data_IF_727772282254
#
_entry.id   IF_727772282254
#
_cell.length_a   1.000
_cell.length_b   1.000
_cell.length_c   1.000
_cell.angle_alpha   90.00
_cell.angle_beta   90.00
_cell.angle_gamma   90.00
#
_symmetry.space_group_name_H-M   'P 1'
#
loop_
_entity.id
_entity.type
_entity.pdbx_description
1 polymer ?
#
# COMPACT_ATOMS: atom_id res chain seq x y z
N UNK A 1 -10.48 -2.44 8.16
CA UNK A 1 -11.11 -1.65 7.24
C UNK A 1 -10.87 -2.60 5.82
N UNK A 2 -10.12 -3.31 6.22
CA UNK A 2 -9.72 -4.60 4.82
C UNK A 2 -9.69 -5.85 5.80
N UNK A 3 -9.98 -6.77 5.65
CA UNK A 3 -9.70 -7.95 6.87
C UNK A 3 -8.66 -8.84 6.13
N UNK A 4 -7.52 -9.15 6.58
CA UNK A 4 -6.78 -10.16 6.37
C UNK A 4 -6.87 -11.24 6.76
N UNK A 5 -7.71 -11.45 7.78
CA UNK A 5 -7.64 -13.07 8.40
C UNK A 5 -8.35 -14.20 7.92
N UNK A 6 -8.09 -14.25 6.94
CA UNK A 6 -8.25 -16.22 6.36
C UNK A 6 -8.45 -17.12 7.77
N UNK A 7 -8.93 -17.97 7.59
CA UNK A 7 -9.53 -19.02 8.76
C UNK A 7 -7.74 -19.93 9.62
N UNK A 8 -7.02 -19.67 8.77
CA UNK A 8 -6.03 -19.93 8.91
C UNK A 8 -4.54 -19.37 9.30
N UNK A 9 -4.72 -18.22 9.30
CA UNK A 9 -3.74 -17.35 9.70
C UNK A 9 -2.60 -16.85 8.54
N UNK A 10 -2.71 -17.12 7.22
CA UNK A 10 -2.04 -17.55 5.95
C UNK A 10 -2.48 -16.74 4.67
N UNK A 11 -3.69 -16.99 4.52
CA UNK A 11 -3.96 -16.62 3.13
C UNK A 11 -3.71 -14.89 2.46
N UNK A 12 -3.59 -13.96 3.23
CA UNK A 12 -2.91 -12.96 2.87
C UNK A 12 -2.30 -12.72 1.59
N UNK A 13 -1.45 -13.33 1.57
CA UNK A 13 0.08 -13.20 0.47
C UNK A 13 -0.44 -13.27 -0.98
N UNK A 14 -1.37 -13.53 -1.47
CA UNK A 14 -1.47 -14.12 -2.09
C UNK A 14 -2.86 -13.11 -3.39
N UNK A 15 -3.75 -12.44 -2.58
CA UNK A 15 -4.54 -11.08 -3.26
C UNK A 15 -4.83 -9.66 -3.42
N UNK A 16 -5.84 -9.32 -4.00
CA UNK A 16 -6.38 -8.46 -3.83
C UNK A 16 -6.76 -7.68 -2.50
N UNK A 17 -7.31 -6.48 -1.67
CA UNK A 17 -7.71 -6.66 -0.63
C UNK A 17 -9.17 -6.92 -0.97
N UNK A 18 -9.28 -7.48 -0.09
CA UNK A 18 -10.99 -7.57 0.54
C UNK A 18 -11.76 -7.07 1.09
N UNK A 19 -12.96 -6.38 1.06
CA UNK A 19 -14.06 -5.98 1.89
C UNK A 19 -13.35 -6.47 3.67
N UNK A 20 -13.68 -5.87 4.86
CA UNK A 20 -14.06 -6.36 6.08
C UNK A 20 -15.00 -6.88 6.04
N UNK A 21 -15.36 -8.28 6.91
CA UNK A 21 -16.90 -8.55 6.93
C UNK A 21 -17.56 -7.78 7.80
N UNK A 22 -17.22 -6.68 8.38
CA UNK A 22 -18.05 -5.42 9.09
C UNK A 22 -17.38 -6.43 10.53
N UNK A 23 -18.35 -5.51 11.60
CA UNK A 23 -18.25 -5.76 13.46
C UNK A 23 -19.36 -5.13 13.98
N UNK A 24 -19.37 -5.84 14.60
CA UNK A 24 -20.88 -5.73 15.89
C UNK A 24 -20.88 -4.84 16.75
N UNK A 25 -21.16 -3.70 16.83
CA UNK A 25 -21.19 -2.44 17.65
C UNK A 25 -20.29 -1.72 17.19
N UNK A 26 -20.11 -0.98 17.67
CA UNK A 26 -19.04 0.56 17.33
C UNK A 26 -17.18 -0.05 17.83
N UNK A 27 -16.84 0.00 16.69
CA UNK A 27 -14.91 0.15 16.86
C UNK A 27 -14.60 1.29 17.25
N UNK A 28 -13.68 0.76 18.37
CA UNK A 28 -12.92 2.15 18.73
C UNK A 28 -11.98 2.49 17.89
N UNK A 29 -11.68 3.53 17.49
CA UNK A 29 -10.59 4.42 16.37
C UNK A 29 -9.88 5.32 17.11
N UNK A 30 -9.32 4.99 18.17
CA UNK A 30 -8.68 6.08 18.80
C UNK A 30 -7.21 5.83 18.79
N UNK A 31 -6.35 4.86 18.12
CA UNK A 31 -5.67 4.72 18.26
C UNK A 31 -4.85 4.28 16.95
N UNK A 32 -3.55 4.48 16.20
CA UNK A 32 -3.44 4.06 15.02
C UNK A 32 -3.23 2.58 14.49
N UNK A 33 -3.33 1.86 13.49
CA UNK A 33 -3.30 0.23 13.53
C UNK A 33 -1.96 0.20 13.00
N UNK A 34 -1.34 -1.28 13.06
CA UNK A 34 0.24 -1.63 12.66
C UNK A 34 0.65 -0.83 11.23
N UNK A 35 1.62 -0.73 11.51
CA UNK A 35 2.48 -0.32 10.35
C UNK A 35 2.34 -1.57 9.21
N UNK A 36 2.99 -1.78 7.88
CA UNK A 36 2.90 -2.96 7.18
C UNK A 36 4.67 -3.15 7.41
N UNK A 37 4.39 -4.77 7.28
CA UNK A 37 6.05 -5.20 7.98
C UNK A 37 7.34 -4.82 7.23
N UNK A 38 8.30 -4.01 7.30
CA UNK A 38 9.41 -3.23 7.17
C UNK A 38 10.35 -3.62 7.95
N UNK A 39 11.49 -3.06 7.50
CA UNK A 39 12.78 -2.45 7.90
C UNK A 39 12.74 -1.13 8.48
N UNK A 40 12.87 -1.49 9.93
CA UNK A 40 12.87 0.54 10.13
C UNK A 40 14.04 0.99 9.59
N UNK A 41 13.92 1.79 9.05
CA UNK A 41 14.98 2.91 8.43
C UNK A 41 16.04 3.38 9.37
N UNK A 42 15.80 3.32 10.82
CA UNK A 42 17.12 4.15 11.86
C UNK A 42 17.57 3.03 12.11
N UNK A 43 16.67 1.68 12.61
CA UNK A 43 17.36 0.78 13.62
C UNK A 43 17.32 -0.49 12.75
N UNK A 44 17.42 -0.42 11.55
CA UNK A 44 17.20 -1.89 10.33
C UNK A 44 16.49 -3.26 11.30
N UNK A 45 15.80 -2.57 12.37
CA UNK A 45 15.01 -4.46 12.55
C UNK A 45 13.49 -4.01 11.94
N UNK A 46 13.27 -5.39 12.08
CA UNK A 46 12.19 -5.42 11.09
C UNK A 46 10.85 -5.01 12.11
N UNK A 47 10.16 -4.53 11.96
CA UNK A 47 8.70 -3.96 12.69
C UNK A 47 7.59 -3.99 12.17
N UNK A 48 6.58 -3.69 12.26
CA UNK A 48 4.89 -3.85 11.42
C UNK A 48 4.49 -5.50 12.10
N UNK A 49 3.21 -5.38 11.13
CA UNK A 49 2.56 -6.42 10.59
C UNK A 49 2.06 -6.93 9.42
N UNK A 50 1.82 -8.07 9.34
CA UNK A 50 1.44 -8.35 7.91
C UNK A 50 -0.49 -7.91 8.05
N UNK A 51 -0.81 -7.85 9.22
CA UNK A 51 -1.87 -7.18 8.72
C UNK A 51 -1.95 -5.62 9.82
N UNK A 52 -1.97 -4.51 8.33
CA UNK A 52 -1.39 -3.20 8.22
C UNK A 52 -2.43 -2.75 7.68
N UNK A 53 -3.46 -3.04 7.00
CA UNK A 53 -3.95 -2.30 5.75
C UNK A 53 -4.83 -1.51 6.61
N UNK A 54 -4.40 -0.40 7.21
CA UNK A 54 -5.79 0.73 8.00
C UNK A 54 -4.87 1.98 7.21
N UNK A 55 -6.15 3.04 7.52
CA UNK A 55 -5.85 4.08 7.15
C UNK A 55 -6.48 5.41 8.22
N UNK A 56 -6.00 6.17 7.88
CA UNK A 56 -6.48 7.47 9.46
C UNK A 56 -7.42 8.83 8.41
N UNK A 57 -8.71 8.88 9.27
CA UNK A 57 -9.44 9.53 9.02
C UNK A 57 -8.87 11.32 9.81
N UNK A 58 -9.12 12.00 9.44
CA UNK A 58 -8.33 13.44 10.58
C UNK A 58 -8.93 14.34 9.72
N UNK A 59 -10.06 14.63 10.46
CA UNK A 59 -11.35 15.93 10.08
C UNK A 59 -10.91 17.28 11.20
N UNK A 60 -10.76 18.35 10.74
CA UNK A 60 -10.95 19.28 11.55
C UNK A 60 -11.63 19.91 12.55
N UNK A 61 -11.05 20.25 13.72
CA UNK A 61 -12.83 20.29 14.97
C UNK A 61 -13.44 21.34 14.43
N UNK A 62 -15.01 20.80 14.97
CA UNK A 62 -16.21 21.85 14.64
C UNK A 62 -16.55 21.75 13.23
N UNK A 63 -16.15 21.00 12.24
CA UNK A 63 -16.56 21.12 10.65
C UNK A 63 -17.03 19.85 10.04
N UNK A 64 -17.70 19.07 11.09
CA UNK A 64 -18.29 17.90 10.24
C UNK A 64 -19.77 17.76 9.35
N UNK A 65 -20.24 19.19 9.37
CA UNK A 65 -21.34 19.60 8.43
C UNK A 65 -21.21 20.10 7.52
N UNK A 66 -19.75 20.59 6.88
CA UNK A 66 -19.42 20.84 5.45
C UNK A 66 -19.26 19.70 4.56
N UNK A 67 -19.29 20.50 3.44
CA UNK A 67 -18.74 19.54 2.01
C UNK A 67 -17.05 19.88 2.03
N UNK A 68 -16.57 19.34 2.86
CA UNK A 68 -14.63 19.24 2.46
C UNK A 68 -14.24 18.67 1.43
N UNK A 69 -12.66 19.61 1.15
CA UNK A 69 -12.05 18.91 0.17
C UNK A 69 -11.49 17.83 0.87
N UNK A 70 -11.39 16.99 0.18
CA UNK A 70 -10.57 15.38 0.74
C UNK A 70 -8.88 15.39 0.71
N UNK A 71 -7.79 15.45 0.91
CA UNK A 71 -6.79 15.04 0.61
C UNK A 71 -5.98 13.87 0.90
N UNK A 72 -5.68 12.76 0.32
CA UNK A 72 -5.63 11.51 0.46
C UNK A 72 -3.86 11.53 0.51
N UNK A 73 -3.37 11.16 1.12
CA UNK A 73 -1.86 11.03 1.16
C UNK A 73 -1.62 9.52 0.97
N UNK A 74 -0.54 9.50 -0.06
CA UNK A 74 0.08 8.40 -0.67
C UNK A 74 1.55 8.26 -0.12
N UNK A 75 2.34 7.78 1.07
CA UNK A 75 3.54 7.76 1.83
C UNK A 75 4.27 7.40 0.79
N UNK A 76 5.73 7.60 0.77
CA UNK A 76 7.01 7.27 0.08
C UNK A 76 7.57 6.27 0.78
N UNK A 77 8.82 6.15 0.46
CA UNK A 77 10.13 4.62 0.94
C UNK A 77 10.27 3.92 -0.11
N UNK A 78 10.30 4.29 -1.12
CA UNK A 78 10.75 3.20 -2.20
C UNK A 78 10.14 1.85 -2.15
N UNK A 79 9.13 2.10 -1.87
CA UNK A 79 7.81 0.58 -1.95
C UNK A 79 8.47 -0.51 -1.54
N UNK A 80 9.24 -0.20 0.18
CA UNK A 80 9.96 -1.07 0.97
C UNK A 80 9.51 -0.76 2.18
N UNK A 81 9.53 0.43 2.60
CA UNK A 81 9.49 1.09 3.99
C UNK A 81 8.41 2.67 4.29
N UNK A 82 7.98 3.14 5.15
CA UNK A 82 7.18 3.98 5.80
C UNK A 82 5.65 3.46 5.70
N UNK A 83 5.00 4.80 6.42
CA UNK A 83 3.72 4.34 7.28
C UNK A 83 2.84 5.53 6.72
N UNK A 84 1.08 5.64 6.47
CA UNK A 84 0.46 6.72 6.86
C UNK A 84 0.27 7.35 8.43
N UNK A 85 1.29 6.92 8.99
CA UNK A 85 1.43 6.83 10.81
C UNK A 85 1.53 8.78 10.73
N UNK A 86 0.59 9.33 11.78
CA UNK A 86 0.38 10.68 11.84
C UNK A 86 1.44 11.25 12.26
N UNK A 87 2.41 10.72 13.04
CA UNK A 87 3.72 10.57 13.98
C UNK A 87 4.58 10.87 12.97
N UNK A 88 4.59 10.03 12.03
CA UNK A 88 5.43 10.70 10.50
C UNK A 88 4.83 12.06 9.67
N UNK A 89 3.80 11.84 9.39
CA UNK A 89 3.11 12.62 8.55
C UNK A 89 1.75 13.30 9.12
N UNK A 90 2.76 14.26 10.38
CA UNK A 90 1.69 15.25 10.65
C UNK A 90 0.57 15.81 9.70
N UNK A 91 -0.75 15.71 10.19
CA UNK A 91 -1.74 16.69 9.25
C UNK A 91 -1.76 18.10 9.69
N UNK A 92 -1.24 18.45 11.38
CA UNK A 92 -1.69 19.52 11.43
C UNK A 92 -1.84 20.63 10.83
N UNK A 93 -1.06 21.11 9.92
CA UNK A 93 -0.74 22.52 9.25
C UNK A 93 -1.71 22.56 7.66
N UNK A 94 -2.09 20.95 7.74
CA UNK A 94 -3.45 20.47 6.52
C UNK A 94 -4.76 21.18 6.82
N UNK A 95 -4.83 20.59 8.52
CA UNK A 95 -6.11 20.71 9.10
C UNK A 95 -6.78 21.96 9.36
N UNK A 96 -5.66 23.04 9.14
CA UNK A 96 -5.96 24.51 9.22
C UNK A 96 -6.29 25.15 8.12
N UNK A 97 -6.37 24.06 7.21
CA UNK A 97 -6.39 24.78 5.73
C UNK A 97 -8.58 24.19 5.19
N UNK A 98 -8.95 23.79 6.67
CA UNK A 98 -10.22 23.15 6.38
C UNK A 98 -10.40 22.22 5.28
N UNK A 99 -9.91 21.66 5.02
CA UNK A 99 -9.43 19.94 4.43
C UNK A 99 -9.64 18.58 5.38
N UNK A 100 -10.35 17.82 4.87
CA UNK A 100 -10.03 16.48 5.53
C UNK A 100 -8.67 15.40 4.70
N UNK A 101 -7.61 15.38 6.04
CA UNK A 101 -6.98 14.45 5.22
C UNK A 101 -6.94 13.14 5.41
N UNK A 102 -6.43 11.84 4.67
CA UNK A 102 -6.56 10.91 5.21
C UNK A 102 -5.29 10.35 4.25
N UNK A 103 -4.94 9.77 5.66
CA UNK A 103 -3.17 8.97 5.24
C UNK A 103 -3.55 7.50 5.37
N UNK A 104 -2.97 6.62 4.75
CA UNK A 104 -3.09 5.33 4.43
C UNK A 104 -1.55 4.44 4.68
N UNK A 105 -2.37 3.09 4.89
CA UNK A 105 -0.89 2.15 5.13
C UNK A 105 -1.39 1.46 3.42
N UNK A 106 -0.35 0.90 2.69
CA UNK A 106 -0.19 -0.36 1.59
C UNK A 106 0.26 -1.26 2.06
N UNK A 107 0.61 -2.26 1.32
CA UNK A 107 1.73 -3.34 1.63
C UNK A 107 2.98 -3.40 0.39
N UNK A 108 3.89 -3.49 1.59
CA UNK A 108 5.51 -3.29 0.84
C UNK A 108 6.26 -4.22 0.47
N UNK A 109 7.37 -3.57 -0.02
CA UNK A 109 8.60 -4.65 -0.16
C UNK A 109 7.82 -6.28 -0.86
N UNK A 110 8.71 -7.16 -0.79
CA UNK A 110 8.65 -8.82 -1.58
C UNK A 110 6.50 -8.66 -1.04
N UNK A 111 6.17 -8.44 0.10
CA UNK A 111 4.72 -8.41 0.43
C UNK A 111 3.66 -7.61 -0.22
N UNK A 112 3.74 -6.98 -0.66
CA UNK A 112 3.40 -6.01 -1.66
C UNK A 112 3.32 -6.11 -3.53
N UNK A 113 4.95 -6.28 -3.62
CA UNK A 113 5.21 -6.19 -5.11
C UNK A 113 6.37 -7.42 -5.72
N UNK A 114 6.21 -8.33 -5.17
CA UNK A 114 5.89 -10.00 -5.68
C UNK A 114 5.23 -10.10 -6.99
N UNK A 115 5.91 -10.38 -8.20
CA UNK A 115 5.52 -10.57 -9.56
C UNK A 115 6.00 -12.07 -10.08
N UNK A 116 5.35 -12.74 -10.32
CA UNK A 116 5.60 -14.04 -10.74
C UNK A 116 4.92 -14.28 -12.43
N UNK A 117 4.29 -13.43 -12.69
CA UNK A 117 3.05 -13.04 -14.05
C UNK A 117 2.37 -14.48 -14.31
N UNK A 118 1.92 -14.94 -13.30
CA UNK A 118 1.17 -15.53 -12.63
C UNK A 118 -0.13 -15.12 -12.27
N UNK A 119 -1.29 -15.78 -12.37
CA UNK A 119 -2.71 -15.34 -11.78
C UNK A 119 -2.72 -15.08 -10.29
N UNK A 120 -1.43 -16.73 -9.74
CA UNK A 120 -1.56 -16.42 -8.24
C UNK A 120 -0.98 -15.58 -7.90
N UNK A 121 0.17 -14.80 -8.55
CA UNK A 121 0.98 -13.37 -8.05
C UNK A 121 1.33 -12.74 -9.30
N UNK A 122 -0.28 -11.86 -9.29
CA UNK A 122 0.65 -11.14 -10.36
C UNK A 122 1.16 -9.58 -10.57
N UNK A 123 1.12 -9.75 -9.49
CA UNK A 123 2.05 -8.33 -8.84
C UNK A 123 0.88 -7.00 -8.44
N UNK A 124 1.96 -5.98 -8.02
CA UNK A 124 1.07 -4.19 -8.06
C UNK A 124 0.01 -4.72 -6.73
N UNK A 125 0.61 -5.34 -5.67
CA UNK A 125 -0.66 -5.93 -4.78
C UNK A 125 -0.64 -4.55 -3.56
N UNK A 126 0.45 -3.68 -3.34
CA UNK A 126 0.56 -2.53 -3.05
C UNK A 126 -0.73 -1.67 -3.29
N UNK A 127 -0.31 -1.34 -5.00
CA UNK A 127 -1.06 -0.10 -6.04
C UNK A 127 -2.61 -1.24 -5.69
N UNK A 128 -2.45 -2.31 -5.21
CA UNK A 128 -4.51 -2.90 -5.11
C UNK A 128 -4.66 -2.23 -4.38
N UNK A 129 -3.65 -2.04 -3.05
CA UNK A 129 -4.37 -1.98 -1.53
C UNK A 129 -4.82 0.10 -1.44
N UNK A 130 -3.85 0.64 -2.34
CA UNK A 130 -3.96 2.24 -2.66
C UNK A 130 -5.56 2.55 -3.04
N UNK A 131 -5.75 1.32 -4.28
CA UNK A 131 -6.64 1.47 -4.83
C UNK A 131 -7.93 1.20 -4.29
N UNK A 132 -8.12 0.30 -3.25
CA UNK A 132 -9.16 -0.12 -2.43
C UNK A 132 -9.54 0.79 -1.64
N UNK A 133 -8.19 1.67 -0.80
CA UNK A 133 -8.50 2.70 0.08
C UNK A 133 -9.04 3.78 -0.44
N UNK A 134 -8.75 4.46 -1.65
CA UNK A 134 -9.38 5.55 -2.72
C UNK A 134 -10.36 5.04 -2.52
N UNK A 135 -11.33 3.56 -3.42
CA UNK A 135 -12.29 3.54 -3.22
C UNK A 135 -13.54 3.45 -1.57
N UNK A 136 -12.82 3.24 -1.22
CA UNK A 136 -13.29 2.84 0.47
C UNK A 136 -13.40 4.70 0.92
N UNK A 137 -12.53 5.53 0.74
CA UNK A 137 -12.46 6.88 0.92
C UNK A 137 -13.99 7.49 0.06
N UNK A 138 -13.86 6.88 -1.30
CA UNK A 138 -14.96 7.77 -2.14
C UNK A 138 -16.09 7.15 -1.60
N UNK A 139 -16.43 5.99 -1.70
CA UNK A 139 -17.76 5.58 -0.50
C UNK A 139 -17.75 6.00 0.54
N UNK A 140 -16.85 6.44 1.40
CA UNK A 140 -17.06 6.77 2.97
C UNK A 140 -17.21 7.99 3.55
N UNK A 141 -16.25 8.83 3.09
CA UNK A 141 -15.90 10.08 2.94
C UNK A 141 -16.80 11.05 3.54
N UNK A 142 -18.00 11.33 2.98
CA UNK A 142 -19.20 11.90 2.99
C UNK A 142 -19.45 11.88 4.66
N UNK A 143 -19.59 10.66 5.43
CA UNK A 143 -19.53 10.57 6.87
C UNK A 143 -18.95 11.02 7.85
N UNK A 144 -17.69 11.47 7.35
CA UNK A 144 -16.84 12.30 7.90
C UNK A 144 -16.95 13.82 7.82
N UNK A 145 -17.72 14.43 6.78
CA UNK A 145 -18.06 15.95 6.49
C UNK A 145 -17.07 16.00 5.05
N UNK A 146 -16.53 15.03 4.28
CA UNK A 146 -16.01 15.39 3.26
C UNK A 146 -17.20 15.22 1.83
N UNK A 147 -16.46 15.77 1.21
CA UNK A 147 -16.97 16.04 -0.22
C UNK A 147 -16.11 14.64 -1.57
N UNK A 148 -16.91 13.66 -1.59
CA UNK A 148 -16.50 12.72 -2.01
C UNK A 148 -16.38 13.39 -3.65
N UNK A 149 -16.64 13.88 -4.11
CA UNK A 149 -16.74 14.85 -5.56
C UNK A 149 -15.19 15.20 -5.64
N UNK A 150 -14.83 16.14 -4.85
CA UNK A 150 -13.62 16.86 -4.48
C UNK A 150 -12.54 16.04 -3.87
N UNK A 151 -12.45 14.87 -4.07
CA UNK A 151 -11.11 14.43 -3.76
C UNK A 151 -9.50 14.76 -4.76
N UNK A 152 -8.54 14.73 -4.01
CA UNK A 152 -7.12 15.02 -4.33
C UNK A 152 -6.59 13.95 -3.65
N UNK A 153 -5.49 13.20 -4.93
CA UNK A 153 -4.59 12.13 -4.13
C UNK A 153 -3.33 13.10 -3.90
N UNK A 154 -2.13 13.00 -3.39
CA UNK A 154 -0.69 13.00 -3.34
C UNK A 154 -0.20 12.36 -3.02
N UNK A 155 1.34 12.46 -3.29
CA UNK A 155 2.23 11.57 -2.74
C UNK A 155 3.35 12.35 -2.80
N UNK A 156 4.75 11.62 -1.79
CA UNK A 156 6.13 12.35 -1.96
C UNK A 156 6.95 10.63 -2.52
N UNK A 157 8.01 10.49 -3.23
CA UNK A 157 8.92 9.73 -3.61
C UNK A 157 7.92 8.96 -4.42
N UNK A 158 8.21 7.51 -3.84
CA UNK A 158 7.22 6.25 -4.04
C UNK A 158 5.76 6.44 -4.05
N UNK A 159 5.42 7.22 -3.27
CA UNK A 159 4.48 7.81 -3.12
C UNK A 159 3.29 9.11 -4.21
N UNK A 160 4.41 9.27 -4.90
CA UNK A 160 4.42 10.09 -6.26
C UNK A 160 3.97 9.60 -7.31
N UNK A 161 4.95 8.53 -7.02
CA UNK A 161 4.70 7.12 -8.11
C UNK A 161 3.60 6.38 -8.13
N UNK A 162 3.07 6.32 -7.11
CA UNK A 162 2.03 5.77 -6.88
C UNK A 162 0.44 6.40 -7.36
N UNK A 163 1.05 7.76 -7.25
CA UNK A 163 -0.26 9.08 -7.61
C UNK A 163 -0.69 8.93 -8.65
N UNK A 164 1.21 8.91 -9.36
CA UNK A 164 1.01 8.62 -11.45
C UNK A 164 0.16 7.56 -11.59
N UNK A 165 1.05 6.51 -10.77
CA UNK A 165 -0.15 5.02 -11.31
C UNK A 165 -1.57 5.26 -11.20
N UNK A 166 -2.27 5.56 -10.63
CA UNK A 166 -3.81 5.87 -10.21
C UNK A 166 -4.24 7.03 -11.09
N UNK A 167 -3.37 8.04 -11.81
CA UNK A 167 -3.72 9.20 -12.84
C UNK A 167 -3.84 8.40 -14.01
N UNK A 168 -2.95 7.26 -14.42
CA UNK A 168 -3.07 6.54 -15.55
C UNK A 168 -3.87 5.36 -15.75
N UNK A 169 -3.97 4.84 -14.50
CA UNK A 169 -4.90 3.34 -14.23
C UNK A 169 -6.52 3.83 -14.90
N UNK A 170 -6.81 2.70 -15.40
CA UNK A 170 -8.30 3.29 -15.92
C UNK A 170 -9.09 2.23 -14.44
N UNK A 171 -8.80 1.45 -13.98
CA UNK A 171 -9.23 1.20 -12.76
C UNK A 171 -9.86 2.38 -11.41
N UNK A 172 -8.97 3.32 -11.92
CA UNK A 172 -9.10 4.33 -11.00
C UNK A 172 -10.12 5.32 -11.15
N UNK A 173 -9.94 5.53 -12.80
CA UNK A 173 -11.20 6.63 -12.98
C UNK A 173 -12.54 6.58 -12.69
N UNK A 174 -12.17 7.95 -12.62
CA UNK A 174 -13.46 8.93 -11.47
C UNK A 174 -13.26 8.75 -9.95
N UNK A 175 -12.61 8.44 -9.30
CA UNK A 175 -12.21 8.20 -7.92
C UNK A 175 -11.41 9.36 -7.65
N UNK A 176 -10.92 10.10 -8.31
CA UNK A 176 -10.40 11.73 -7.29
C UNK A 176 -10.75 12.36 -8.90
N UNK A 177 -9.92 13.82 -7.91
CA UNK A 177 -10.27 15.18 -9.18
C UNK A 177 -9.14 15.89 -9.25
N UNK A 178 -8.57 15.64 -8.37
CA UNK A 178 -6.73 16.43 -8.87
C UNK A 178 -6.06 15.51 -8.43
N UNK A 179 -4.52 15.73 -8.46
CA UNK A 179 -3.29 14.97 -8.30
C UNK A 179 -2.11 15.88 -8.06
N UNK A 180 -1.24 15.52 -6.99
CA UNK A 180 -0.06 16.39 -6.54
C UNK A 180 1.64 14.95 -6.48
N UNK A 181 2.10 15.76 -7.59
CA UNK A 181 3.75 14.33 -7.61
C UNK A 181 4.29 15.09 -6.93
N UNK A 182 4.55 14.70 -5.87
CA UNK A 182 6.06 15.67 -5.19
C UNK A 182 7.33 14.68 -5.44
N UNK A 183 8.07 14.76 -6.09
CA UNK A 183 9.79 14.49 -6.34
C UNK A 183 9.11 12.50 -6.74
N UNK A 184 8.53 12.38 -7.60
CA UNK A 184 9.01 10.80 -8.36
C UNK A 184 7.44 10.81 -9.55
N UNK A 185 7.70 9.91 -9.84
CA UNK A 185 6.80 9.53 -11.55
C UNK A 185 7.09 8.16 -11.59
N UNK A 186 6.25 7.70 -12.59
CA UNK A 186 6.59 6.21 -13.13
C UNK A 186 7.61 5.99 -13.86
N UNK A 187 8.06 7.11 -14.64
CA UNK A 187 9.24 7.38 -15.90
C UNK A 187 10.70 7.04 -14.62
N UNK A 188 10.44 7.25 -13.70
CA UNK A 188 12.28 7.13 -12.60
C UNK A 188 12.28 5.44 -12.52
N UNK A 189 13.18 5.25 -12.74
CA UNK A 189 14.04 4.07 -12.58
C UNK A 189 14.29 3.53 -12.13
N UNK A 190 13.70 3.92 -10.78
CA UNK A 190 13.53 2.93 -9.31
C UNK A 190 12.30 2.80 -9.30
N UNK A 191 10.70 3.45 -10.01
CA UNK A 191 9.60 3.18 -9.81
C UNK A 191 8.71 1.77 -10.37
N UNK A 192 9.76 1.71 -11.57
CA UNK A 192 9.77 0.40 -11.99
C UNK A 192 10.76 -0.80 -12.32
N UNK A 193 10.23 -2.05 -12.27
CA UNK A 193 10.81 -3.15 -12.72
C UNK A 193 11.01 -4.05 -13.69
N UNK A 194 11.53 -4.24 -15.10
CA UNK A 194 11.26 -4.64 -16.15
C UNK A 194 11.39 -6.24 -16.11
N UNK A 195 12.93 -6.69 -14.92
CA UNK A 195 13.32 -8.17 -14.57
C UNK A 195 11.97 -8.63 -13.49
N UNK A 196 11.17 -8.25 -13.55
CA UNK A 196 10.61 -8.54 -11.71
C UNK A 196 10.37 -10.00 -11.88
N UNK A 197 10.00 -10.85 -12.62
CA UNK A 197 10.28 -12.27 -12.93
C UNK A 197 11.60 -12.63 -12.44
N UNK A 198 12.38 -12.54 -12.79
CA UNK A 198 13.80 -13.11 -13.15
C UNK A 198 14.13 -12.43 -11.50
N UNK A 199 13.96 -11.12 -11.16
CA UNK A 199 14.03 -11.12 -9.42
C UNK A 199 13.05 -12.00 -8.58
N UNK A 200 12.62 -12.42 -8.75
CA UNK A 200 11.06 -13.13 -7.79
C UNK A 200 11.96 -14.59 -7.66
N UNK A 201 12.29 -15.22 -9.14
CA UNK A 201 12.90 -15.94 -9.18
C UNK A 201 14.16 -16.11 -8.34
N UNK A 202 14.96 -15.33 -8.11
CA UNK A 202 16.20 -15.24 -7.38
C UNK A 202 15.91 -14.86 -6.32
N UNK A 203 14.92 -14.62 -5.83
CA UNK A 203 14.87 -13.76 -4.22
C UNK A 203 13.95 -15.44 -4.05
N UNK A 204 13.00 -16.39 -4.53
CA UNK A 204 12.65 -17.38 -3.99
C UNK A 204 14.14 -18.86 -3.94
N UNK A 205 14.98 -18.59 -4.84
CA UNK A 205 15.97 -19.28 -5.18
C UNK A 205 16.98 -18.89 -3.68
N UNK A 206 17.31 -17.57 -3.05
CA UNK A 206 17.84 -16.93 -2.09
C UNK A 206 17.37 -17.84 -0.54
N UNK A 207 16.00 -17.85 -1.06
CA UNK A 207 15.45 -18.65 0.37
C UNK A 207 15.23 -20.20 0.28
N UNK A 208 15.84 -20.95 -0.64
CA UNK A 208 16.22 -22.56 -0.80
C UNK A 208 14.93 -22.86 -1.80
N UNK A 209 14.33 -22.08 -2.36
CA UNK A 209 13.51 -22.87 -3.40
C UNK A 209 14.24 -22.59 -4.48
N UNK A 210 14.79 -24.01 -5.32
CA UNK A 210 15.35 -24.06 -6.44
C UNK A 210 14.25 -24.21 -7.74
N UNK A 211 13.09 -24.21 -7.71
CA UNK A 211 12.03 -24.65 -8.92
C UNK A 211 11.78 -23.46 -9.80
N UNK A 212 11.88 -24.21 -11.19
CA UNK A 212 11.71 -23.03 -12.11
C UNK A 212 10.20 -22.88 -12.57
N UNK A 213 9.18 -23.78 -11.88
CA UNK A 213 7.92 -23.39 -12.03
C UNK A 213 7.10 -22.47 -11.23
N UNK A 214 6.58 -21.39 -11.53
CA UNK A 214 6.31 -20.28 -11.16
C UNK A 214 5.20 -20.52 -9.90
N UNK A 215 4.22 -21.75 -10.19
CA UNK A 215 3.15 -22.12 -9.18
C UNK A 215 3.74 -22.45 -7.76
N UNK A 216 5.14 -23.95 -8.18
CA UNK A 216 5.69 -23.76 -7.31
C UNK A 216 6.49 -23.12 -6.45
N UNK A 217 6.74 -22.51 -7.20
CA UNK A 217 7.60 -20.89 -6.45
C UNK A 217 6.73 -20.19 -5.29
N UNK A 218 5.63 -20.09 -5.71
CA UNK A 218 4.15 -19.18 -5.18
C UNK A 218 4.01 -20.22 -3.88
N UNK A 219 3.48 -21.32 -4.11
CA UNK A 219 3.43 -22.35 -3.23
C UNK A 219 4.11 -22.22 -2.01
N UNK A 220 5.50 -22.37 -2.17
CA UNK A 220 6.33 -22.63 -1.32
C UNK A 220 6.93 -21.50 -0.66
N UNK A 221 6.76 -19.79 -1.17
CA UNK A 221 6.79 -18.55 -0.59
C UNK A 221 5.53 -17.96 0.42
N UNK A 222 4.41 -19.17 0.27
CA UNK A 222 3.26 -18.95 1.09
C UNK A 222 3.70 -19.19 2.40
N UNK A 223 4.22 -20.18 2.30
CA UNK A 223 4.38 -21.16 3.51
C UNK A 223 5.86 -20.41 4.28
N UNK A 224 6.58 -19.30 3.72
CA UNK A 224 7.49 -19.01 4.60
C UNK A 224 7.05 -18.02 5.32
N UNK A 225 7.57 -17.89 6.48
CA UNK A 225 7.60 -16.94 7.44
C UNK A 225 7.45 -14.93 6.81
N UNK A 226 6.52 -14.20 7.04
CA UNK A 226 6.70 -12.82 6.68
C UNK A 226 8.09 -12.13 7.19
N UNK A 227 8.36 -12.55 8.47
CA UNK A 227 9.46 -11.96 8.92
C UNK A 227 10.57 -12.49 8.25
N UNK A 228 10.80 -13.55 7.69
CA UNK A 228 11.93 -14.10 6.94
C UNK A 228 11.78 -13.80 5.49
N UNK A 229 10.75 -13.68 4.73
CA UNK A 229 10.19 -13.10 3.18
C UNK A 229 10.70 -11.25 3.52
N UNK A 230 10.58 -10.85 4.42
CA UNK A 230 11.30 -9.34 4.99
C UNK A 230 12.56 -9.38 4.54
N UNK A 231 13.18 -9.75 5.85
CA UNK A 231 14.78 -10.46 5.97
C UNK A 231 15.45 -10.24 4.52
N UNK A 232 14.78 -11.36 3.71
CA UNK A 232 15.59 -11.73 2.28
C UNK A 232 15.34 -10.31 1.55
N UNK A 233 14.56 -9.32 1.99
CA UNK A 233 14.24 -8.19 0.51
C UNK A 233 15.82 -7.19 1.04
N UNK A 234 16.14 -7.40 2.26
CA UNK A 234 16.83 -6.18 2.83
C UNK A 234 18.05 -5.77 1.91
N UNK A 235 17.71 -4.43 1.80
CA UNK A 235 18.49 -3.44 0.59
C UNK A 235 20.06 -3.86 0.80
N UNK A 236 20.51 -4.59 -0.14
CA UNK A 236 21.79 -4.50 -0.42
C UNK A 236 22.54 -3.61 -1.27
N UNK A 237 22.92 -2.35 -0.90
CA UNK A 237 23.66 -1.56 -1.80
C UNK A 237 24.37 -2.43 -3.10
N UNK A 238 23.61 -2.14 -4.37
CA UNK A 238 24.51 -2.35 -5.60
C UNK A 238 23.77 -4.09 -5.94
N UNK A 239 22.62 -4.77 -5.41
CA UNK A 239 21.90 -6.03 -5.76
C UNK A 239 20.42 -5.32 -5.49
N UNK A 240 19.75 -5.72 -6.82
CA UNK A 240 18.68 -5.36 -6.91
C UNK A 240 17.23 -5.28 -6.21
N UNK A 241 16.51 -4.59 -6.41
CA UNK A 241 15.03 -4.66 -5.44
C UNK A 241 14.14 -5.33 -6.09
N UNK A 242 13.17 -5.80 -5.34
CA UNK A 242 11.70 -6.02 -6.19
C UNK A 242 11.18 -4.67 -6.05
N UNK A 243 10.45 -4.27 -7.20
CA UNK A 243 10.22 -3.58 -7.34
C UNK A 243 8.50 -3.36 -8.63
N UNK A 244 7.86 -2.78 -8.41
CA UNK A 244 6.05 -2.42 -9.73
C UNK A 244 6.67 -2.92 -10.33
N UNK A 245 5.34 -3.79 -10.86
CA UNK A 245 5.45 -4.60 -12.31
C UNK A 245 4.43 -3.68 -13.33
N UNK A 246 3.97 -3.84 -14.65
CA UNK A 246 2.58 -2.71 -15.07
C UNK A 246 1.91 -3.66 -14.88
N UNK A 247 0.59 -2.88 -15.39
CA UNK A 247 -0.98 -3.50 -14.91
C UNK A 247 -1.01 -4.03 -16.55
N UNK A 248 -0.90 -5.21 -17.01
CA UNK A 248 -1.32 -5.82 -17.98
C UNK A 248 -2.67 -6.38 -17.08
N UNK A 249 -3.62 -5.26 -18.00
CA UNK A 249 -5.60 -5.68 -17.93
C UNK A 249 -5.35 -6.82 -18.69
N UNK A 250 -6.24 -8.06 -18.17
CA UNK A 250 -7.51 -8.76 -18.06
C UNK A 250 -7.97 -8.83 -16.70
#
# INVERSE_FOLDING_TARGET
MIDDTGANGQQWRRLAPVKHPGWSGVLEAISEGDKCMQFAFMTDNIIGSEDCLYLNVLVPQNKLNGKLAVMIFIHGGGFNYGSGSVNEYSPDYLLDENVIVVTLNYRLNVLGFLNLDINECPGNMGLKDQLFAIKWIKENIAAFGGDADNITIFGESAGAASVHCHTISPQSTGLFKKAIMQSGCVFNPWAFNENHRVAAFKFANNLGCLSNDPEEIVKYLRNVPAIDLVKATKFKVGKYCVLMSFFTGT
#
